data_IF_310156165750
#
_entry.id   IF_310156165750
#
_cell.length_a   1.000
_cell.length_b   1.000
_cell.length_c   1.000
_cell.angle_alpha   90.00
_cell.angle_beta   90.00
_cell.angle_gamma   90.00
#
_symmetry.space_group_name_H-M   'P 1'
#
loop_
_entity.id
_entity.type
_entity.pdbx_description
1 polymer ?
#
# COMPACT_ATOMS: atom_id res chain seq x y z
N UNK A 1 15.11 3.19 18.56
CA UNK A 1 14.00 3.79 17.56
C UNK A 1 13.84 4.85 17.76
N UNK A 2 13.23 5.96 18.79
CA UNK A 2 13.38 7.13 18.41
C UNK A 2 14.48 8.07 18.32
N UNK A 3 15.43 7.93 19.28
CA UNK A 3 16.71 8.03 19.07
C UNK A 3 17.51 7.92 18.06
N UNK A 4 17.42 6.64 17.80
CA UNK A 4 18.09 6.26 16.40
C UNK A 4 17.62 6.44 15.10
N UNK A 5 16.33 6.63 14.78
CA UNK A 5 15.74 7.30 13.74
C UNK A 5 15.85 8.66 13.69
N UNK A 6 16.36 9.66 14.45
CA UNK A 6 16.85 10.91 14.57
C UNK A 6 17.90 10.83 14.22
N UNK A 7 19.28 10.48 15.00
CA UNK A 7 20.44 10.51 14.33
C UNK A 7 20.64 10.11 12.71
N UNK A 8 20.04 8.70 12.78
CA UNK A 8 20.58 8.32 11.40
C UNK A 8 19.97 8.86 10.06
N UNK A 9 18.74 9.38 10.46
CA UNK A 9 17.95 9.69 8.44
C UNK A 9 18.88 11.21 8.47
N UNK A 10 19.30 11.99 9.10
CA UNK A 10 20.21 13.22 8.91
C UNK A 10 21.83 12.74 8.07
N UNK A 11 22.07 11.49 8.67
CA UNK A 11 23.24 10.91 7.82
C UNK A 11 22.92 10.55 6.49
N UNK A 12 21.97 9.61 6.47
CA UNK A 12 21.14 9.13 5.26
C UNK A 12 20.82 10.01 3.84
N UNK A 13 20.43 11.46 4.03
CA UNK A 13 20.28 12.48 3.55
C UNK A 13 20.65 13.61 3.51
N UNK A 14 21.44 14.74 3.12
CA UNK A 14 22.19 15.73 3.76
C UNK A 14 21.54 16.88 3.52
N UNK A 15 20.10 16.66 2.60
CA UNK A 15 19.16 17.74 2.72
C UNK A 15 18.00 17.53 4.33
N UNK A 16 18.21 16.44 5.19
CA UNK A 16 17.42 16.57 6.56
C UNK A 16 17.92 17.56 7.36
N UNK A 17 17.22 18.46 7.93
CA UNK A 17 17.95 19.17 9.17
C UNK A 17 17.13 19.04 10.07
N UNK A 18 16.03 18.67 9.97
CA UNK A 18 15.17 18.48 11.09
C UNK A 18 14.54 16.92 11.37
N UNK A 19 14.60 16.40 12.54
CA UNK A 19 13.47 15.16 12.41
C UNK A 19 13.25 14.84 13.94
N UNK A 20 11.99 14.89 13.55
CA UNK A 20 10.65 14.88 15.06
C UNK A 20 10.23 12.99 14.55
N UNK A 21 9.99 12.07 15.77
CA UNK A 21 9.16 11.02 15.73
C UNK A 21 8.37 11.06 17.07
N UNK A 22 7.04 10.47 17.05
CA UNK A 22 6.15 10.44 18.04
C UNK A 22 5.43 9.16 17.77
N UNK A 23 5.75 8.87 18.84
CA UNK A 23 4.96 7.07 19.32
C UNK A 23 3.75 7.41 19.97
N UNK A 24 2.82 6.62 19.24
CA UNK A 24 1.45 6.60 19.49
C UNK A 24 1.47 5.13 20.26
N UNK A 25 0.53 4.73 21.38
CA UNK A 25 0.18 3.38 21.49
C UNK A 25 -1.07 3.11 20.97
N UNK A 26 -0.98 1.97 20.25
CA UNK A 26 -2.30 1.85 19.48
C UNK A 26 -3.56 2.20 20.30
N UNK A 27 -4.51 2.25 19.96
CA UNK A 27 -6.10 2.62 20.92
C UNK A 27 -6.69 0.78 21.27
N UNK A 28 -6.75 1.08 22.66
CA UNK A 28 -7.58 0.05 22.83
C UNK A 28 -8.93 -0.24 22.41
N UNK A 29 -8.59 -1.20 21.94
CA UNK A 29 -9.68 -2.39 20.54
C UNK A 29 -9.47 -3.74 20.35
N UNK A 30 -10.58 -4.81 21.52
CA UNK A 30 -10.43 -5.73 21.21
C UNK A 30 -9.32 -6.66 21.02
N UNK A 31 -8.08 -6.89 21.68
CA UNK A 31 -7.26 -8.16 21.81
C UNK A 31 -8.49 -9.09 22.73
N UNK A 32 -9.08 -9.61 21.69
CA UNK A 32 -9.38 -11.05 21.63
C UNK A 32 -8.50 -12.20 22.31
N UNK A 33 -7.44 -12.77 22.67
CA UNK A 33 -6.61 -13.92 23.17
C UNK A 33 -6.28 -14.43 22.27
N UNK A 34 -4.66 -14.04 21.64
CA UNK A 34 -3.57 -14.84 21.58
C UNK A 34 -2.71 -14.62 22.33
N UNK A 35 -1.88 -15.40 22.69
CA UNK A 35 -0.59 -15.61 23.58
C UNK A 35 0.45 -14.58 22.75
N UNK A 36 1.03 -13.21 23.66
CA UNK A 36 1.87 -12.54 23.49
C UNK A 36 3.10 -13.47 22.77
N UNK A 37 3.52 -13.61 21.53
CA UNK A 37 5.57 -13.50 21.37
C UNK A 37 6.08 -12.82 22.13
N UNK A 38 6.85 -13.00 22.91
CA UNK A 38 7.19 -11.67 23.41
C UNK A 38 8.10 -11.02 23.24
N UNK A 39 8.08 -9.76 23.19
CA UNK A 39 8.66 -8.43 22.94
C UNK A 39 9.86 -8.22 22.71
N UNK A 40 10.49 -8.59 21.07
CA UNK A 40 11.80 -8.59 21.18
C UNK A 40 12.33 -7.32 21.40
N UNK A 41 13.36 -7.08 22.13
CA UNK A 41 13.68 -5.57 21.60
C UNK A 41 14.53 -5.37 20.30
N UNK A 42 14.04 -4.44 19.21
CA UNK A 42 14.67 -3.99 18.16
C UNK A 42 16.45 -4.64 18.22
N UNK A 43 16.89 -5.28 17.06
CA UNK A 43 17.95 -5.05 17.10
C UNK A 43 18.80 -3.67 16.00
N UNK A 44 19.75 -2.91 16.40
CA UNK A 44 20.41 -2.34 16.08
C UNK A 44 20.47 -2.38 14.27
N UNK A 45 20.62 -3.74 13.39
CA UNK A 45 19.95 -3.67 12.21
C UNK A 45 18.79 -3.11 11.83
N UNK A 46 17.72 -3.65 12.75
CA UNK A 46 16.40 -3.49 12.41
C UNK A 46 15.85 -2.01 12.69
N UNK A 47 16.51 -0.78 13.70
CA UNK A 47 16.27 0.25 13.74
C UNK A 47 17.34 1.21 12.10
N UNK A 48 18.20 0.31 11.50
CA UNK A 48 19.34 0.95 10.10
C UNK A 48 18.30 0.76 9.43
N UNK A 49 17.65 -0.34 9.03
CA UNK A 49 16.40 -0.51 7.91
C UNK A 49 15.60 0.48 7.91
N UNK A 50 14.76 0.48 9.55
CA UNK A 50 14.10 1.22 9.22
C UNK A 50 14.34 2.95 8.93
N UNK A 51 15.18 3.23 9.07
CA UNK A 51 15.53 4.37 9.13
C UNK A 51 15.95 4.60 7.56
N UNK A 52 16.56 3.83 7.19
CA UNK A 52 16.72 3.79 5.20
C UNK A 52 15.32 3.87 4.99
N UNK A 53 14.18 3.19 5.23
CA UNK A 53 13.14 3.08 4.60
C UNK A 53 12.28 4.25 4.55
N UNK A 54 12.26 5.05 6.19
CA UNK A 54 11.89 6.60 6.49
C UNK A 54 12.34 7.73 5.57
N UNK A 55 13.76 7.51 5.58
CA UNK A 55 14.80 8.76 4.82
C UNK A 55 14.38 8.38 3.13
N UNK A 56 14.16 7.30 2.62
CA UNK A 56 13.43 6.72 1.06
C UNK A 56 12.39 7.02 0.91
N UNK A 57 11.36 7.30 2.14
CA UNK A 57 9.99 7.20 1.12
C UNK A 57 10.00 8.66 1.43
N UNK A 58 10.24 9.74 2.67
CA UNK A 58 10.25 10.90 2.50
C UNK A 58 11.04 11.45 1.37
N UNK A 59 12.12 11.49 1.08
CA UNK A 59 13.10 11.66 0.31
C UNK A 59 12.02 11.68 -1.54
N UNK A 60 11.18 10.17 -1.41
CA UNK A 60 10.36 9.97 -2.80
C UNK A 60 9.02 11.36 -2.82
N UNK A 61 8.51 11.41 -1.33
CA UNK A 61 7.84 12.70 -1.49
C UNK A 61 8.04 13.54 -1.81
N UNK A 62 9.43 14.16 -1.57
CA UNK A 62 9.58 15.13 -1.62
C UNK A 62 10.21 15.38 -3.09
N UNK A 63 10.84 14.27 -3.85
CA UNK A 63 10.70 14.31 -4.92
C UNK A 63 9.91 14.55 -6.35
N UNK A 64 9.06 14.14 -5.90
CA UNK A 64 7.52 13.88 -6.32
C UNK A 64 7.44 15.61 -6.02
N UNK A 65 6.76 16.47 -5.21
CA UNK A 65 6.87 17.45 -4.86
C UNK A 65 7.27 18.64 -6.03
N UNK A 66 8.78 18.35 -5.81
CA UNK A 66 9.59 18.95 -6.67
C UNK A 66 9.54 19.35 -7.79
N UNK A 67 9.34 17.70 -8.77
CA UNK A 67 9.18 17.61 -10.09
C UNK A 67 7.59 18.38 -10.39
N UNK A 68 6.89 18.77 -9.82
CA UNK A 68 5.83 19.44 -10.08
C UNK A 68 6.44 20.96 -10.75
N UNK A 69 7.27 21.74 -10.43
CA UNK A 69 8.32 22.95 -10.79
C UNK A 69 8.86 22.93 -11.99
N UNK A 70 9.03 21.37 -12.50
CA UNK A 70 9.36 21.61 -13.79
C UNK A 70 8.94 21.31 -14.85
N UNK A 71 7.23 21.02 -14.74
CA UNK A 71 6.08 21.26 -15.66
C UNK A 71 6.45 22.15 -16.82
N UNK A 72 6.50 22.08 -17.78
CA UNK A 72 6.10 22.79 -19.22
C UNK A 72 4.78 22.98 -19.43
N UNK A 73 4.34 24.20 -20.34
CA UNK A 73 3.30 24.48 -19.85
C UNK A 73 2.77 24.10 -21.31
N UNK A 74 1.70 23.13 -21.39
CA UNK A 74 1.33 22.67 -22.05
C UNK A 74 1.43 20.93 -22.05
N UNK A 75 1.99 20.94 -20.75
CA UNK A 75 2.61 19.30 -20.89
C UNK A 75 1.51 18.76 -19.89
N UNK A 76 1.29 17.18 -20.99
CA UNK A 76 0.24 16.10 -21.25
C UNK A 76 -0.05 15.64 -19.41
N UNK A 77 -1.17 15.43 -19.07
CA UNK A 77 -0.94 15.08 -17.70
C UNK A 77 -0.15 13.40 -17.88
N UNK A 78 -0.30 12.96 -18.55
CA UNK A 78 0.62 11.45 -18.23
C UNK A 78 1.98 11.59 -18.11
N UNK A 79 2.77 12.65 -18.86
CA UNK A 79 4.06 13.11 -18.57
C UNK A 79 4.08 14.14 -17.43
N UNK A 80 3.23 14.20 -17.06
CA UNK A 80 3.27 14.89 -15.39
C UNK A 80 3.33 13.66 -14.48
N UNK A 81 2.79 12.82 -14.66
CA UNK A 81 2.17 11.57 -13.85
C UNK A 81 3.78 10.72 -13.82
N UNK A 82 4.58 10.59 -15.29
CA UNK A 82 5.58 10.05 -15.33
C UNK A 82 6.39 10.83 -14.55
N UNK A 83 7.06 12.26 -14.85
CA UNK A 83 7.83 13.42 -13.76
C UNK A 83 7.83 13.22 -12.69
N UNK A 84 6.92 12.74 -11.90
CA UNK A 84 6.31 13.19 -10.72
C UNK A 84 7.13 11.64 -9.89
N UNK A 85 6.74 10.10 -10.53
CA UNK A 85 7.02 9.49 -9.89
C UNK A 85 8.08 8.76 -10.65
N UNK A 86 8.78 9.31 -11.80
CA UNK A 86 10.36 9.05 -11.88
C UNK A 86 11.22 9.94 -10.60
N UNK A 87 10.91 11.08 -10.04
CA UNK A 87 11.41 11.72 -9.18
C UNK A 87 11.42 11.10 -7.73
N UNK A 88 10.23 10.67 -7.63
CA UNK A 88 9.86 9.87 -6.52
C UNK A 88 10.85 8.97 -6.04
N UNK A 89 11.07 7.57 -7.52
CA UNK A 89 11.57 6.97 -7.34
C UNK A 89 13.33 6.90 -7.69
N UNK A 90 13.60 8.30 -8.08
CA UNK A 90 15.46 8.32 -8.60
C UNK A 90 15.78 9.22 -6.80
N UNK A 91 14.75 9.44 -5.99
CA UNK A 91 14.91 10.19 -4.57
C UNK A 91 15.08 8.74 -3.73
N UNK A 92 13.84 7.85 -3.64
CA UNK A 92 14.13 6.70 -3.00
C UNK A 92 15.31 5.88 -2.96
N UNK A 93 15.84 5.48 -4.25
CA UNK A 93 16.24 4.29 -4.82
C UNK A 93 17.82 5.16 -4.48
N UNK A 94 18.03 6.39 -4.96
CA UNK A 94 19.37 6.83 -4.16
C UNK A 94 19.71 6.29 -2.77
N UNK A 95 18.83 6.16 -1.64
CA UNK A 95 18.72 6.43 -0.32
C UNK A 95 18.69 4.83 -0.37
N UNK A 96 18.23 4.07 -0.75
CA UNK A 96 18.32 2.46 -1.15
C UNK A 96 19.61 1.85 -0.76
N UNK A 97 19.52 2.09 -2.51
CA UNK A 97 21.47 2.05 -3.24
C UNK A 97 22.12 1.96 -2.14
N UNK A 98 22.23 2.74 -0.72
CA UNK A 98 23.61 2.93 -0.28
C UNK A 98 23.22 2.11 1.62
N UNK A 99 22.32 1.35 1.23
CA UNK A 99 21.65 0.53 2.46
C UNK A 99 22.88 -0.25 2.81
N UNK A 100 23.26 -0.61 4.32
CA UNK A 100 24.02 -1.34 4.55
C UNK A 100 23.85 -3.51 4.37
N UNK A 101 22.70 -3.15 3.74
CA UNK A 101 22.11 -4.37 3.87
C UNK A 101 21.55 -4.91 2.06
N UNK A 102 21.12 -6.08 1.85
CA UNK A 102 20.71 -6.17 0.24
C UNK A 102 18.80 -6.05 0.71
N UNK A 103 18.38 -5.45 -0.72
CA UNK A 103 16.91 -5.15 -0.63
C UNK A 103 16.50 -5.84 -2.13
N UNK A 104 15.86 -7.29 -2.03
CA UNK A 104 14.78 -7.65 -3.15
C UNK A 104 13.76 -7.20 -3.21
N UNK A 105 13.48 -6.16 -4.31
CA UNK A 105 11.99 -5.84 -4.29
C UNK A 105 10.91 -7.12 -4.86
N UNK A 106 10.00 -7.21 -4.11
CA UNK A 106 9.02 -8.30 -4.32
C UNK A 106 8.23 -7.89 -5.01
N UNK A 107 7.77 -6.72 -4.38
CA UNK A 107 6.89 -6.24 -5.27
C UNK A 107 6.38 -4.74 -5.68
N UNK A 108 6.21 -3.98 -6.76
CA UNK A 108 6.52 -2.50 -7.01
C UNK A 108 5.51 -2.26 -8.06
N UNK A 109 5.77 -1.19 -8.62
CA UNK A 109 4.91 -0.21 -9.88
C UNK A 109 5.18 -1.05 -11.10
N UNK A 110 5.56 -2.39 -11.27
CA UNK A 110 5.65 -3.05 -12.63
C UNK A 110 6.16 -3.03 -13.45
N UNK A 111 6.32 -3.71 -14.74
CA UNK A 111 7.19 -3.81 -16.01
C UNK A 111 6.73 -3.46 -17.15
N UNK A 112 5.27 -2.74 -17.46
CA UNK A 112 4.42 -2.21 -17.83
C UNK A 112 4.78 -0.71 -17.88
N UNK A 113 3.78 0.06 -16.86
CA UNK A 113 4.57 1.58 -16.97
C UNK A 113 5.86 1.49 -16.92
N UNK A 114 6.43 2.77 -18.10
CA UNK A 114 7.74 3.19 -18.16
C UNK A 114 7.94 3.26 -16.68
N UNK A 115 8.10 3.30 -15.36
CA UNK A 115 8.65 3.33 -13.96
C UNK A 115 9.77 3.08 -14.59
N UNK A 116 10.82 4.23 -13.56
CA UNK A 116 12.25 4.06 -13.76
C UNK A 116 12.61 2.87 -12.90
N UNK A 117 11.78 2.24 -11.75
CA UNK A 117 12.75 1.64 -10.67
C UNK A 117 11.58 0.94 -9.85
N UNK A 118 11.61 0.30 -9.10
CA UNK A 118 10.72 -0.42 -7.92
C UNK A 118 10.34 -1.94 -8.76
N UNK A 119 11.07 -2.00 -9.69
CA UNK A 119 10.71 -3.40 -10.84
C UNK A 119 10.56 -4.64 -9.90
N UNK A 120 9.54 -5.62 -9.89
CA UNK A 120 9.53 -6.93 -9.44
C UNK A 120 10.95 -7.66 -9.28
N UNK A 121 11.84 -8.24 -8.30
CA UNK A 121 12.79 -8.67 -9.07
C UNK A 121 14.08 -7.90 -8.71
N UNK A 122 14.07 -6.62 -8.85
CA UNK A 122 15.09 -5.81 -8.62
C UNK A 122 15.81 -6.05 -7.68
N UNK A 123 17.42 -5.93 -7.44
CA UNK A 123 17.94 -5.62 -6.19
C UNK A 123 18.60 -4.45 -5.88
N UNK A 124 18.43 -3.48 -4.94
CA UNK A 124 18.61 -2.27 -4.60
C UNK A 124 19.94 -2.66 -2.93
N UNK A 125 20.45 -1.94 -3.02
CA UNK A 125 21.49 -1.98 -2.09
C UNK A 125 23.00 -2.63 -2.73
N UNK A 126 23.83 -2.95 -1.37
CA UNK A 126 25.22 -3.54 -1.80
C UNK A 126 25.11 -4.54 -3.07
N UNK A 127 26.15 -5.45 -3.82
CA UNK A 127 26.07 -6.21 -4.43
C UNK A 127 26.95 -7.32 -3.57
N UNK A 128 26.75 -7.73 -2.66
CA UNK A 128 27.61 -9.06 -1.49
C UNK A 128 26.64 -9.46 -1.14
N UNK A 129 26.70 -11.25 -1.81
CA UNK A 129 25.58 -12.42 -1.01
C UNK A 129 26.40 -12.39 0.44
N UNK A 130 27.37 -12.01 1.13
CA UNK A 130 27.31 -12.05 2.70
C UNK A 130 26.52 -11.45 3.37
N UNK A 131 25.56 -9.86 2.74
CA UNK A 131 24.87 -8.84 2.94
C UNK A 131 23.74 -10.20 3.53
N UNK A 132 22.90 -9.64 4.69
CA UNK A 132 21.51 -9.80 5.34
C UNK A 132 20.81 -9.32 4.17
N UNK A 133 19.50 -10.06 3.55
CA UNK A 133 18.79 -9.81 2.83
C UNK A 133 17.76 -9.15 3.57
N UNK A 134 16.47 -8.49 2.99
CA UNK A 134 14.93 -7.93 3.15
C UNK A 134 14.43 -8.46 1.91
N UNK A 135 13.06 -8.25 1.97
CA UNK A 135 11.90 -8.09 0.96
C UNK A 135 11.34 -6.76 1.16
N UNK A 136 11.57 -6.00 0.11
CA UNK A 136 10.91 -4.81 0.25
C UNK A 136 9.92 -5.04 -0.94
N UNK A 137 8.54 -4.15 -0.71
CA UNK A 137 7.62 -4.19 -0.83
C UNK A 137 7.27 -2.13 -1.29
N UNK A 138 7.28 -1.41 -2.47
CA UNK A 138 7.53 -0.24 -3.03
C UNK A 138 6.39 0.11 -4.03
N UNK A 139 5.83 1.27 -3.57
CA UNK A 139 4.65 2.22 -4.30
C UNK A 139 5.41 3.48 -3.88
N UNK A 140 6.21 4.10 -4.75
CA UNK A 140 6.72 5.55 -4.65
C UNK A 140 5.88 7.08 -4.92
N UNK A 141 4.79 6.48 -5.90
CA UNK A 141 3.51 7.36 -5.72
C UNK A 141 2.90 6.30 -5.94
N UNK A 142 2.09 6.56 -4.76
CA UNK A 142 0.42 5.86 -4.65
C UNK A 142 -0.46 7.45 -5.10
N UNK A 143 -1.22 7.18 -6.21
CA UNK A 143 -2.19 8.47 -6.65
C UNK A 143 -1.37 9.42 -7.46
N UNK A 144 -0.45 8.68 -8.54
CA UNK A 144 0.47 9.95 -9.47
C UNK A 144 -0.51 10.69 -9.94
N UNK A 145 -1.90 10.58 -10.22
CA UNK A 145 -2.57 11.93 -10.79
C UNK A 145 -2.96 12.91 -9.66
N UNK A 146 -2.97 12.43 -8.23
CA UNK A 146 -3.42 13.27 -7.60
C UNK A 146 -1.86 13.95 -7.04
N UNK A 147 -1.11 13.39 -7.46
CA UNK A 147 0.64 14.04 -6.79
C UNK A 147 0.71 15.24 -7.91
N UNK A 148 0.38 14.85 -9.10
CA UNK A 148 0.72 15.56 -10.28
C UNK A 148 -0.38 16.81 -10.41
N UNK A 149 -1.29 16.73 -10.07
CA UNK A 149 -2.48 17.78 -9.94
C UNK A 149 -2.38 18.32 -8.53
N UNK A 150 -1.44 18.39 -7.90
CA UNK A 150 -1.68 18.87 -6.53
C UNK A 150 -2.84 18.85 -5.57
N UNK A 151 -3.52 17.51 -5.75
CA UNK A 151 -4.76 17.07 -5.13
C UNK A 151 -4.70 16.43 -4.10
N UNK A 152 -5.48 16.67 -2.90
CA UNK A 152 -4.81 15.86 -1.78
C UNK A 152 -5.06 14.56 -2.39
N UNK A 153 -4.21 13.66 -1.33
CA UNK A 153 -4.11 12.11 -0.97
C UNK A 153 -3.07 10.99 -0.84
N UNK A 154 -2.14 11.86 -1.84
CA UNK A 154 -1.45 11.20 -2.92
C UNK A 154 -0.33 10.62 -1.76
N UNK A 155 0.49 9.71 -1.53
CA UNK A 155 1.32 9.00 -0.61
C UNK A 155 2.59 8.23 -1.75
N UNK A 156 3.49 8.02 -0.60
CA UNK A 156 5.03 6.68 -1.24
C UNK A 156 4.86 6.15 -0.13
N UNK A 157 4.66 4.57 -0.06
CA UNK A 157 4.66 3.39 0.36
C UNK A 157 5.67 2.71 0.32
N UNK A 158 6.26 2.70 1.17
CA UNK A 158 7.54 1.40 1.44
C UNK A 158 7.67 0.19 2.21
N UNK A 159 7.27 -1.08 2.36
CA UNK A 159 7.26 -1.84 3.46
C UNK A 159 8.63 -2.96 3.40
N UNK A 160 8.75 -3.24 4.30
CA UNK A 160 9.99 -4.92 4.66
C UNK A 160 9.24 -5.81 5.07
N UNK A 161 9.86 -6.55 5.03
CA UNK A 161 9.36 -7.91 5.22
C UNK A 161 9.97 -9.25 4.83
N UNK A 162 10.08 -10.87 5.27
CA UNK A 162 10.72 -11.58 5.05
C UNK A 162 9.93 -12.81 3.73
N UNK A 163 9.94 -13.26 3.08
CA UNK A 163 9.91 -14.18 2.56
C UNK A 163 8.07 -13.60 1.83
N UNK A 164 8.36 -12.66 1.20
CA UNK A 164 7.41 -11.83 0.56
C UNK A 164 7.19 -12.38 -0.88
N UNK A 165 5.98 -12.64 -1.77
CA UNK A 165 6.31 -13.68 -2.62
C UNK A 165 6.32 -12.46 -4.11
N UNK A 166 7.11 -12.69 -5.01
CA UNK A 166 6.96 -11.74 -5.93
C UNK A 166 5.26 -11.74 -6.89
N UNK A 167 5.13 -10.77 -6.93
CA UNK A 167 4.24 -10.50 -7.89
C UNK A 167 3.90 -10.36 -9.05
N UNK A 168 3.56 -10.50 -10.44
CA UNK A 168 3.79 -9.79 -11.46
C UNK A 168 2.65 -8.32 -11.82
N UNK A 169 2.91 -7.68 -12.67
CA UNK A 169 2.01 -6.20 -12.86
C UNK A 169 0.74 -7.05 -13.45
N UNK A 170 -0.09 -7.07 -11.98
CA UNK A 170 -1.22 -7.46 -12.45
C UNK A 170 -2.58 -6.81 -11.29
N UNK A 171 -3.51 -7.13 -11.31
CA UNK A 171 -5.02 -7.22 -10.34
C UNK A 171 -5.29 -8.16 -9.81
N UNK A 172 -6.29 -8.10 -8.52
CA UNK A 172 -6.86 -8.84 -7.52
C UNK A 172 -7.98 -9.01 -7.48
N UNK A 173 -9.02 -9.20 -7.73
CA UNK A 173 -10.12 -9.10 -7.19
C UNK A 173 -9.94 -10.00 -5.61
N UNK A 174 -9.73 -8.71 -4.33
CA UNK A 174 -9.63 -9.03 -2.82
C UNK A 174 -10.77 -8.89 -1.93
N UNK A 175 -10.76 -9.47 -0.96
CA UNK A 175 -11.97 -9.09 -0.05
C UNK A 175 -11.36 -9.22 1.62
N UNK A 176 -11.00 -8.51 2.21
CA UNK A 176 -10.22 -8.06 3.71
C UNK A 176 -11.60 -8.75 4.95
N UNK A 177 -10.87 -9.75 5.33
CA UNK A 177 -12.46 -10.80 6.36
C UNK A 177 -10.95 -11.48 7.29
N UNK A 178 -11.67 -11.42 8.87
CA UNK A 178 -11.26 -12.37 9.22
C UNK A 178 -10.39 -13.69 9.32
N UNK A 179 -9.46 -14.28 9.80
CA UNK A 179 -8.21 -15.30 9.12
C UNK A 179 -8.59 -16.53 9.34
N UNK A 180 -9.65 -16.50 10.26
CA UNK A 180 -10.23 -18.10 10.49
C UNK A 180 -11.52 -17.95 9.22
N UNK A 181 -12.17 -16.88 8.61
CA UNK A 181 -13.15 -17.15 7.64
C UNK A 181 -12.27 -17.38 6.23
N UNK A 182 -10.78 -16.78 5.89
CA UNK A 182 -10.53 -17.41 4.48
C UNK A 182 -10.50 -18.32 3.74
N UNK A 183 -9.92 -19.20 4.55
CA UNK A 183 -10.52 -20.75 3.69
C UNK A 183 -11.64 -21.03 3.27
N UNK A 184 -12.59 -20.42 4.06
CA UNK A 184 -14.11 -21.22 4.13
C UNK A 184 -14.84 -19.97 3.47
N UNK A 185 -14.25 -18.71 2.83
CA UNK A 185 -14.65 -17.99 1.53
C UNK A 185 -14.20 -18.26 0.30
N UNK A 186 -15.82 -18.61 -0.57
CA UNK A 186 -15.33 -19.01 -2.12
C UNK A 186 -15.58 -17.46 -3.03
N UNK A 187 -14.78 -17.25 -3.82
CA UNK A 187 -14.88 -15.84 -4.36
C UNK A 187 -14.18 -15.92 -5.67
N UNK A 188 -14.61 -17.62 -5.92
CA UNK A 188 -14.51 -18.07 -7.01
C UNK A 188 -15.64 -17.46 -8.55
N UNK A 189 -16.85 -17.76 -7.88
CA UNK A 189 -17.59 -17.21 -8.49
C UNK A 189 -17.25 -15.81 -9.26
N UNK A 190 -18.69 -15.17 -10.09
CA UNK A 190 -18.43 -13.69 -10.71
C UNK A 190 -18.68 -13.22 -8.99
N UNK A 191 -17.68 -11.78 -9.13
CA UNK A 191 -18.08 -11.13 -7.87
C UNK A 191 -19.04 -10.65 -7.55
N UNK A 192 -20.28 -10.38 -8.06
CA UNK A 192 -21.64 -10.10 -8.09
C UNK A 192 -22.37 -11.10 -7.87
N UNK A 193 -21.93 -12.27 -8.47
CA UNK A 193 -22.69 -13.32 -7.52
C UNK A 193 -22.80 -13.75 -6.29
N UNK A 194 -21.56 -13.27 -5.54
CA UNK A 194 -20.76 -13.99 -4.67
C UNK A 194 -20.96 -13.35 -3.62
N UNK A 195 -20.99 -11.57 -3.75
CA UNK A 195 -20.51 -10.97 -2.53
C UNK A 195 -21.61 -10.44 -1.83
N UNK A 196 -22.89 -10.80 -1.88
CA UNK A 196 -23.75 -11.32 -0.83
C UNK A 196 -23.81 -12.23 0.14
N UNK A 197 -23.26 -13.52 -0.19
CA UNK A 197 -23.30 -14.79 0.83
C UNK A 197 -21.53 -14.25 1.47
N UNK A 198 -20.50 -13.60 0.76
CA UNK A 198 -19.22 -13.21 1.50
C UNK A 198 -19.69 -12.00 2.63
N UNK A 199 -20.67 -11.05 2.67
CA UNK A 199 -20.57 -9.98 3.31
C UNK A 199 -21.66 -10.91 4.71
N UNK A 200 -22.76 -11.72 4.41
CA UNK A 200 -23.59 -12.17 5.36
C UNK A 200 -22.25 -13.11 6.49
N UNK A 201 -21.25 -13.53 5.83
CA UNK A 201 -20.48 -14.69 6.85
C UNK A 201 -19.52 -13.79 7.64
N UNK A 202 -18.90 -12.66 6.90
CA UNK A 202 -18.13 -11.63 7.56
C UNK A 202 -18.83 -10.77 8.52
N UNK A 203 -20.36 -10.46 8.84
CA UNK A 203 -21.46 -10.30 8.91
C UNK A 203 -21.13 -11.13 10.60
N UNK A 204 -21.56 -12.28 10.32
CA UNK A 204 -21.72 -13.75 11.38
C UNK A 204 -20.56 -13.45 11.78
N UNK A 205 -19.69 -13.99 11.36
CA UNK A 205 -18.04 -14.03 12.02
C UNK A 205 -17.60 -12.42 12.93
N UNK A 206 -17.85 -11.17 12.73
CA UNK A 206 -18.20 -9.86 13.01
C UNK A 206 -18.77 -9.91 14.67
N UNK A 207 -19.76 -10.99 14.40
CA UNK A 207 -21.22 -10.49 14.97
C UNK A 207 -22.22 -9.43 14.91
N UNK A 208 -21.91 -9.15 13.74
CA UNK A 208 -22.82 -7.77 13.62
C UNK A 208 -23.78 -8.14 12.10
N UNK A 209 -25.19 -7.33 11.89
CA UNK A 209 -25.60 -7.28 10.97
C UNK A 209 -25.16 -7.21 9.59
N UNK A 210 -25.79 -8.04 8.73
CA UNK A 210 -24.99 -7.29 7.37
C UNK A 210 -25.19 -5.69 6.66
N UNK A 211 -26.24 -5.47 7.09
CA UNK A 211 -26.34 -3.99 7.05
C UNK A 211 -25.86 -2.94 7.94
N UNK A 212 -24.68 -3.30 8.96
CA UNK A 212 -24.66 -2.82 9.90
C UNK A 212 -22.86 -2.54 9.99
N UNK A 213 -22.34 -3.39 8.40
CA UNK A 213 -20.74 -3.36 7.87
C UNK A 213 -20.41 -2.35 7.02
N UNK A 214 -19.28 -1.76 7.78
CA UNK A 214 -19.26 -0.38 6.65
C UNK A 214 -17.98 -0.83 5.66
N UNK A 215 -17.99 -1.02 4.10
CA UNK A 215 -17.27 -1.62 3.43
C UNK A 215 -16.69 -0.86 2.54
N UNK A 216 -15.22 -0.81 2.55
CA UNK A 216 -14.90 0.43 1.94
C UNK A 216 -14.76 -0.85 0.58
N UNK A 217 -14.69 -0.42 -0.95
CA UNK A 217 -14.63 -1.07 -2.32
C UNK A 217 -13.74 0.51 -2.87
N UNK A 218 -13.13 0.19 -4.29
CA UNK A 218 -12.35 0.82 -5.28
C UNK A 218 -13.19 1.88 -5.87
N UNK A 219 -12.36 3.00 -6.04
CA UNK A 219 -12.71 4.04 -6.30
C UNK A 219 -13.70 4.23 -8.03
N UNK A 220 -14.67 5.45 -7.42
CA UNK A 220 -15.99 5.50 -9.24
C UNK A 220 -14.86 6.15 -10.20
N UNK A 221 -13.48 6.14 -9.63
CA UNK A 221 -12.66 7.21 -10.98
C UNK A 221 -12.75 6.13 -12.16
N UNK A 222 -12.69 4.62 -11.85
CA UNK A 222 -12.57 3.25 -12.81
C UNK A 222 -13.90 2.94 -13.61
N UNK A 223 -14.26 4.24 -13.96
CA UNK A 223 -15.45 4.17 -14.99
C UNK A 223 -15.65 3.37 -15.39
N UNK A 224 -17.31 2.78 -15.83
CA UNK A 224 -18.21 2.83 -14.52
C UNK A 224 -17.85 1.34 -13.99
N UNK A 225 -16.66 0.42 -14.24
CA UNK A 225 -16.57 -0.47 -13.21
C UNK A 225 -17.00 -0.60 -11.93
N UNK A 226 -17.06 -1.37 -11.46
CA UNK A 226 -17.82 -1.67 -9.73
C UNK A 226 -19.33 -1.55 -9.49
N UNK A 227 -19.89 -0.66 -10.29
CA UNK A 227 -21.11 -0.34 -9.73
C UNK A 227 -22.22 -0.82 -9.13
N UNK A 228 -22.11 -1.97 -10.69
CA UNK A 228 -23.23 -3.09 -10.22
C UNK A 228 -22.61 -4.08 -8.77
N UNK A 229 -21.90 -4.86 -8.47
CA UNK A 229 -20.88 -4.83 -7.15
C UNK A 229 -21.37 -3.59 -6.01
N UNK A 230 -21.09 -2.31 -6.32
CA UNK A 230 -21.42 -1.56 -5.63
C UNK A 230 -23.02 -1.28 -4.65
N UNK A 231 -23.66 -1.77 -5.63
CA UNK A 231 -25.21 -1.51 -6.05
C UNK A 231 -25.66 -2.78 -4.98
N UNK A 232 -25.24 -3.83 -5.21
CA UNK A 232 -25.46 -4.67 -4.14
C UNK A 232 -25.44 -4.66 -3.08
N UNK A 233 -24.12 -4.13 -2.50
CA UNK A 233 -23.68 -3.93 -1.52
C UNK A 233 -24.27 -3.30 -0.15
N UNK A 234 -24.95 -1.97 -1.36
CA UNK A 234 -25.96 -0.76 -0.62
C UNK A 234 -27.13 -1.70 -0.51
N UNK A 235 -28.06 -2.40 -1.40
CA UNK A 235 -28.62 -2.90 -1.18
C UNK A 235 -29.26 -4.09 0.12
N UNK A 236 -27.96 -4.62 0.63
CA UNK A 236 -28.00 -5.15 1.43
C UNK A 236 -27.73 -4.94 2.91
N UNK A 237 -27.90 -3.58 2.74
CA UNK A 237 -28.11 -2.32 3.84
C UNK A 237 -26.56 -1.76 4.16
N UNK A 238 -25.65 -2.24 3.59
CA UNK A 238 -23.85 -1.96 4.41
C UNK A 238 -23.62 -1.00 3.70
N UNK A 239 -22.89 -0.22 4.30
CA UNK A 239 -22.47 1.71 4.49
C UNK A 239 -21.29 1.42 3.77
N UNK A 240 -21.59 1.44 2.62
CA UNK A 240 -20.24 1.23 1.34
C UNK A 240 -19.67 3.15 0.83
N UNK A 241 -18.32 2.43 1.80
CA UNK A 241 -17.75 3.71 1.04
C UNK A 241 -16.78 3.42 -0.08
N UNK A 242 -16.80 4.68 -0.99
CA UNK A 242 -16.96 4.67 -2.69
C UNK A 242 -15.63 6.06 -2.30
N UNK A 243 -14.41 6.12 -2.86
CA UNK A 243 -13.52 6.58 -3.06
C UNK A 243 -13.67 7.43 -4.21
N UNK A 244 -13.55 8.62 -4.25
CA UNK A 244 -13.73 9.64 -6.00
C UNK A 244 -12.59 9.30 -6.89
N UNK A 245 -11.22 9.44 -6.34
CA UNK A 245 -9.92 9.37 -6.75
C UNK A 245 -9.41 7.98 -6.95
N UNK A 246 -8.69 7.64 -7.87
CA UNK A 246 -8.36 6.02 -7.70
C UNK A 246 -7.14 6.08 -6.37
N UNK A 247 -7.80 5.02 -5.86
CA UNK A 247 -6.95 5.01 -4.03
C UNK A 247 -6.06 4.48 -3.79
N UNK A 248 -5.41 5.25 -2.66
CA UNK A 248 -4.07 4.42 -1.86
C UNK A 248 -5.21 3.76 -1.24
N UNK A 249 -4.95 2.24 -0.38
CA UNK A 249 -5.75 1.35 0.25
C UNK A 249 -5.32 2.15 1.64
N UNK A 250 -4.60 2.19 2.06
CA UNK A 250 -4.24 2.52 3.21
C UNK A 250 -4.89 3.64 4.06
N UNK A 251 -5.12 4.81 3.76
CA UNK A 251 -6.55 5.44 4.43
C UNK A 251 -6.99 4.37 5.10
N UNK A 252 -7.77 3.86 4.68
CA UNK A 252 -9.12 2.87 4.91
C UNK A 252 -8.35 1.55 5.85
N UNK A 253 -7.10 1.05 5.70
CA UNK A 253 -6.60 0.43 6.45
C UNK A 253 -6.11 0.35 7.73
N UNK A 254 -5.90 2.03 7.69
CA UNK A 254 -4.87 2.53 9.16
C UNK A 254 -6.26 2.92 9.75
N UNK A 255 -7.76 3.01 9.08
CA UNK A 255 -8.76 3.14 10.16
C UNK A 255 -9.18 2.15 11.42
N UNK A 256 -8.40 0.59 10.77
CA UNK A 256 -8.67 -0.67 11.52
C UNK A 256 -8.23 -0.27 12.90
N UNK A 257 -7.15 0.76 13.06
CA UNK A 257 -6.67 1.27 13.98
C UNK A 257 -6.83 2.24 14.93
N UNK A 258 -7.75 2.81 13.94
CA UNK A 258 -8.36 4.44 14.65
C UNK A 258 -7.43 5.70 14.21
N UNK A 259 -6.32 5.14 13.18
CA UNK A 259 -6.10 6.59 12.56
C UNK A 259 -6.44 7.31 11.91
N UNK A 260 -7.78 7.03 11.18
CA UNK A 260 -8.54 7.68 10.50
C UNK A 260 -9.87 7.36 10.80
N UNK A 261 -10.76 7.91 9.96
CA UNK A 261 -12.60 7.81 9.86
C UNK A 261 -13.12 8.11 8.77
N UNK A 262 -13.90 7.45 8.06
CA UNK A 262 -14.67 6.62 8.84
C UNK A 262 -13.80 4.74 8.85
N UNK A 263 -13.87 4.54 9.74
CA UNK A 263 -13.47 2.69 9.99
C UNK A 263 -14.19 1.75 9.84
N UNK A 264 -13.34 1.20 8.58
CA UNK A 264 -14.04 0.19 7.94
C UNK A 264 -14.16 -1.47 8.78
N UNK A 265 -14.84 -2.08 8.46
CA UNK A 265 -15.32 -3.66 9.07
C UNK A 265 -14.39 -4.33 7.60
N UNK A 266 -14.52 -4.42 6.27
CA UNK A 266 -13.85 -5.13 5.78
C UNK A 266 -13.79 -4.12 3.90
N UNK A 267 -13.01 -4.60 3.10
CA UNK A 267 -12.55 -3.99 1.90
C UNK A 267 -12.77 -5.40 1.00
N UNK A 268 -13.79 -4.71 -0.20
CA UNK A 268 -13.65 -5.30 -1.06
C UNK A 268 -13.83 -4.88 -2.38
N UNK A 269 -13.07 -5.42 -3.58
CA UNK A 269 -12.85 -4.93 -5.21
C UNK A 269 -11.89 -5.18 -5.52
N UNK A 270 -11.66 -4.42 -6.86
CA UNK A 270 -10.45 -4.65 -7.69
C UNK A 270 -9.23 -3.63 -7.16
N UNK A 271 -8.06 -4.51 -6.70
CA UNK A 271 -6.92 -3.48 -6.54
C UNK A 271 -5.31 -3.88 -7.41
N UNK A 272 -4.67 -3.14 -7.18
CA UNK A 272 -3.51 -3.63 -7.86
C UNK A 272 -2.95 -4.76 -6.89
N UNK A 273 -2.12 -5.54 -7.47
CA UNK A 273 -1.61 -7.19 -6.59
C UNK A 273 -0.09 -6.49 -6.24
N UNK A 274 0.13 -5.86 -6.41
CA UNK A 274 1.66 -4.87 -5.92
C UNK A 274 1.08 -4.41 -4.62
N UNK A 275 0.17 -3.65 -4.53
CA UNK A 275 -0.53 -2.99 -3.73
C UNK A 275 -1.55 -3.93 -2.66
N UNK A 276 -1.69 -4.79 -3.57
CA UNK A 276 -2.56 -5.94 -2.46
C UNK A 276 -1.14 -6.44 -1.18
N UNK A 277 0.26 -6.53 -2.42
CA UNK A 277 1.35 -7.13 -1.36
C UNK A 277 1.26 -6.16 0.08
N UNK A 278 1.48 -4.99 -0.45
CA UNK A 278 1.80 -3.82 0.65
C UNK A 278 0.42 -3.74 2.00
N UNK A 279 -0.52 -4.08 1.13
CA UNK A 279 -2.10 -3.97 1.58
C UNK A 279 -1.96 -5.18 2.87
N UNK A 280 -1.49 -6.56 2.56
CA UNK A 280 -1.49 -7.51 3.31
C UNK A 280 -0.60 -7.68 4.49
N UNK A 281 0.84 -6.93 3.80
CA UNK A 281 2.03 -6.49 4.76
C UNK A 281 1.81 -5.69 5.44
N UNK A 282 1.05 -4.57 5.76
CA UNK A 282 0.15 -3.58 6.36
C UNK A 282 -0.68 -4.05 7.74
N UNK A 283 -1.72 -5.16 6.79
CA UNK A 283 -2.90 -5.32 7.79
C UNK A 283 -1.65 -6.46 8.83
N UNK A 284 -0.84 -7.32 8.17
CA UNK A 284 0.16 -8.22 9.07
C UNK A 284 0.78 -7.28 10.24
N UNK A 285 1.00 -6.01 10.01
CA UNK A 285 1.55 -5.15 11.40
C UNK A 285 0.42 -4.75 12.15
N UNK A 286 -0.59 -4.64 11.64
CA UNK A 286 -2.00 -3.45 12.53
C UNK A 286 -3.22 -4.61 12.78
N UNK A 287 -3.58 -5.64 11.84
CA UNK A 287 -4.65 -6.02 12.80
C UNK A 287 -4.30 -7.78 11.92
N UNK A 288 -3.47 -8.55 12.70
CA UNK A 288 -3.28 -9.69 12.32
C UNK A 288 -4.50 -11.01 12.45
N UNK A 289 -5.51 -10.46 13.15
CA UNK A 289 -6.71 -11.40 12.89
C UNK A 289 -7.03 -11.24 11.71
N UNK A 290 -7.04 -10.46 10.77
CA UNK A 290 -7.77 -10.12 9.63
C UNK A 290 -6.65 -10.50 8.27
N UNK A 291 -7.11 -10.71 7.30
CA UNK A 291 -6.18 -10.95 5.76
C UNK A 291 -7.33 -10.63 4.69
N UNK A 292 -6.46 -11.10 3.66
CA UNK A 292 -7.17 -11.17 2.18
C UNK A 292 -7.64 -12.48 1.86
N UNK A 293 -8.37 -12.94 1.17
CA UNK A 293 -8.72 -13.67 0.58
C UNK A 293 -8.69 -13.27 -1.35
N UNK A 294 -8.33 -13.55 -2.12
CA UNK A 294 -8.31 -12.61 -3.37
C UNK A 294 -8.02 -13.58 -4.41
N UNK A 295 -8.46 -13.20 -5.69
CA UNK A 295 -7.93 -14.11 -6.88
C UNK A 295 -7.17 -12.70 -7.90
N UNK A 296 -5.93 -13.40 -8.83
CA UNK A 296 -5.47 -12.64 -9.51
C UNK A 296 -6.15 -12.37 -10.39
N UNK A 297 -6.40 -10.70 -11.41
CA UNK A 297 -7.02 -10.14 -12.20
C UNK A 297 -6.05 -9.65 -13.44
N UNK A 298 -6.91 -9.51 -14.54
CA UNK A 298 -6.30 -8.89 -15.59
C UNK A 298 -6.13 -7.62 -15.48
N UNK A 299 -5.73 -7.17 -15.64
CA UNK A 299 -5.21 -5.03 -15.93
C UNK A 299 -5.75 -4.45 -17.40
N UNK A 300 -5.58 -5.78 -18.67
CA UNK A 300 -5.93 -5.51 -19.87
C UNK A 300 -7.48 -5.57 -19.79
N UNK A 301 -7.60 -6.80 -19.04
CA UNK A 301 -9.37 -6.72 -19.45
C UNK A 301 -10.23 -5.59 -19.15
N UNK A 302 -10.18 -5.06 -17.93
CA UNK A 302 -10.80 -3.88 -17.85
C UNK A 302 -10.72 -2.74 -18.94
N UNK A 303 -9.26 -2.59 -19.18
CA UNK A 303 -9.21 -1.63 -20.27
C UNK A 303 -9.78 -1.79 -21.91
N UNK A 304 -9.54 -3.18 -21.75
CA UNK A 304 -10.26 -3.23 -23.30
C UNK A 304 -12.44 -3.59 -23.35
N UNK A 305 -12.74 -3.16 -22.26
CA UNK A 305 -13.99 -3.34 -21.70
C UNK A 305 -14.45 -2.09 -21.06
N UNK A 306 -14.33 -0.85 -21.06
CA UNK A 306 -14.09 -0.21 -20.16
C UNK A 306 -15.99 0.88 -20.08
N UNK A 307 -16.24 0.10 -20.33
CA UNK A 307 -17.77 0.34 -20.21
C UNK A 307 -18.58 -0.72 -19.49
N UNK A 308 -17.93 -1.92 -19.09
CA UNK A 308 -18.65 -3.05 -18.28
C UNK A 308 -18.75 -2.25 -16.46
N UNK A 309 -19.81 -2.47 -16.21
CA UNK A 309 -20.45 -1.95 -15.25
C UNK A 309 -20.04 -2.94 -13.94
N UNK A 310 -19.95 -3.84 -14.40
CA UNK A 310 -20.12 -5.56 -13.47
C UNK A 310 -18.08 -5.43 -13.73
N UNK A 311 -17.42 -6.74 -12.99
CA UNK A 311 -16.24 -7.14 -13.02
C UNK A 311 -15.77 -8.21 -13.78
N UNK A 312 -16.38 -8.93 -14.84
CA UNK A 312 -16.28 -9.46 -15.51
C UNK A 312 -14.80 -9.55 -16.44
N UNK A 313 -14.73 -8.81 -16.71
CA UNK A 313 -13.24 -8.62 -17.34
C UNK A 313 -12.00 -8.59 -16.64
N UNK A 314 -12.64 -8.63 -14.92
CA UNK A 314 -11.46 -8.60 -14.53
C UNK A 314 -10.54 -9.97 -14.45
N UNK A 315 -11.32 -10.93 -15.27
CA UNK A 315 -11.13 -12.41 -15.59
C UNK A 315 -10.41 -12.53 -16.89
N UNK A 316 -11.03 -11.58 -17.66
CA UNK A 316 -10.19 -11.80 -19.37
C UNK A 316 -8.67 -11.19 -19.32
N UNK A 317 -7.57 -12.59 -19.39
CA UNK A 317 -6.06 -11.59 -19.40
C UNK A 317 -5.78 -12.32 -20.61
N UNK A 318 -4.82 -11.05 -21.38
CA UNK A 318 -4.08 -11.03 -22.34
C UNK A 318 -3.17 -12.30 -22.45
N UNK A 319 -3.01 -12.75 -23.70
CA UNK A 319 -1.48 -13.42 -23.77
C UNK A 319 -0.33 -13.24 -22.61
N UNK A 320 0.18 -11.60 -23.04
CA UNK A 320 1.49 -11.37 -22.11
C UNK A 320 0.97 -11.42 -20.31
N UNK A 321 -0.15 -11.56 -20.08
CA UNK A 321 -0.49 -11.46 -18.69
C UNK A 321 -0.35 -13.23 -18.65
N UNK A 322 -0.67 -13.90 -19.37
CA UNK A 322 -1.12 -15.41 -19.03
C UNK A 322 0.28 -16.01 -19.27
N UNK A 323 1.51 -15.46 -19.73
CA UNK A 323 2.80 -16.17 -19.60
C UNK A 323 3.46 -15.62 -18.45
N UNK A 324 3.11 -13.54 -17.87
CA UNK A 324 3.53 -13.46 -16.60
C UNK A 324 2.94 -13.80 -15.62
N UNK A 325 1.51 -15.01 -15.26
CA UNK A 325 1.13 -15.43 -14.37
C UNK A 325 1.89 -16.69 -14.41
N UNK A 326 1.91 -17.71 -15.12
CA UNK A 326 2.65 -18.61 -15.57
C UNK A 326 4.28 -18.58 -15.27
N UNK A 327 4.99 -17.44 -15.63
CA UNK A 327 6.61 -17.49 -14.79
C UNK A 327 6.46 -17.29 -13.22
N UNK A 328 5.37 -16.48 -12.78
CA UNK A 328 5.59 -16.55 -11.58
C UNK A 328 4.96 -17.25 -10.80
N UNK A 329 4.46 -18.77 -11.11
CA UNK A 329 4.05 -19.57 -10.10
C UNK A 329 2.10 -18.96 -10.17
N UNK A 330 1.91 -18.08 -10.74
CA UNK A 330 0.45 -17.80 -10.20
C UNK A 330 -0.41 -18.45 -11.14
N UNK A 331 -1.37 -19.26 -10.77
CA UNK A 331 -2.47 -19.79 -11.31
C UNK A 331 -3.73 -18.59 -11.78
N UNK A 332 -4.11 -18.57 -12.43
CA UNK A 332 -5.52 -17.79 -12.50
C UNK A 332 -7.22 -18.14 -12.36
N UNK A 333 -7.00 -19.29 -12.27
CA UNK A 333 -8.22 -20.29 -12.29
C UNK A 333 -8.29 -20.36 -10.40
N UNK A 334 -7.48 -20.06 -9.57
CA UNK A 334 -7.12 -21.02 -8.22
C UNK A 334 -7.59 -19.18 -7.45
N UNK A 335 -8.14 -19.82 -6.23
CA UNK A 335 -7.97 -18.73 -5.04
C UNK A 335 -6.67 -18.79 -3.94
N UNK A 336 -6.34 -17.55 -3.91
CA UNK A 336 -5.36 -17.36 -2.80
C UNK A 336 -5.63 -16.71 -1.84
N UNK A 337 -4.64 -16.74 -0.32
CA UNK A 337 -5.42 -15.61 0.82
C UNK A 337 -3.75 -14.75 0.89
N UNK A 338 -3.88 -13.74 1.68
CA UNK A 338 -2.63 -12.82 1.63
C UNK A 338 -1.35 -13.83 2.69
N UNK A 339 -1.61 -14.71 2.82
CA UNK A 339 -0.16 -15.90 3.47
C UNK A 339 0.32 -16.18 2.10
N UNK A 340 -0.12 -16.31 0.63
CA UNK A 340 0.25 -16.65 -0.51
C UNK A 340 1.27 -15.62 -0.67
N UNK A 341 1.18 -14.72 -0.14
CA UNK A 341 1.56 -13.27 -0.82
C UNK A 341 2.77 -12.57 0.39
N UNK A 342 2.27 -12.68 1.67
CA UNK A 342 3.34 -12.17 3.10
C UNK A 342 2.83 -13.46 4.07
N UNK A 343 3.92 -14.07 4.47
CA UNK A 343 3.79 -15.19 5.51
C UNK A 343 3.53 -14.16 6.72
N UNK A 344 2.52 -15.04 7.40
CA UNK A 344 1.79 -14.42 8.79
C UNK A 344 2.93 -13.90 9.78
N UNK A 345 3.18 -12.82 10.64
CA UNK A 345 4.03 -12.53 11.12
C UNK A 345 5.49 -12.06 10.75
N UNK A 346 5.75 -12.00 9.29
CA UNK A 346 6.87 -11.76 8.47
C UNK A 346 7.34 -10.18 8.48
N UNK A 347 5.77 -9.51 8.00
CA UNK A 347 6.13 -8.13 8.25
C UNK A 347 6.91 -7.70 9.33
N UNK A 348 7.99 -6.33 9.19
CA UNK A 348 8.64 -5.99 9.54
C UNK A 348 8.63 -4.54 9.91
N UNK A 349 8.06 -3.48 8.87
CA UNK A 349 8.01 -2.52 9.25
C UNK A 349 7.31 -2.18 7.85
N UNK A 350 5.74 -0.65 7.89
CA UNK A 350 6.15 -0.13 6.71
C UNK A 350 5.84 1.65 6.79
N UNK A 351 6.38 1.92 6.19
CA UNK A 351 6.65 3.54 5.75
C UNK A 351 5.31 4.62 5.10
N UNK A 352 4.93 5.02 5.28
CA UNK A 352 4.30 5.95 4.50
C UNK A 352 4.36 7.82 4.59
N UNK A 353 4.39 8.34 3.48
CA UNK A 353 4.47 9.72 3.60
C UNK A 353 3.87 10.39 2.44
N UNK A 354 3.03 11.32 2.55
CA UNK A 354 2.77 12.32 2.64
C UNK A 354 3.05 12.87 0.99
N UNK A 355 2.94 12.73 -0.16
CA UNK A 355 3.13 13.18 -1.39
C UNK A 355 2.28 14.94 -1.60
N UNK A 356 1.05 14.55 -1.64
CA UNK A 356 0.35 15.79 -1.11
C UNK A 356 -0.31 15.59 0.13
N UNK A 357 -1.10 16.69 0.64
CA UNK A 357 -1.92 16.82 1.70
C UNK A 357 -3.05 15.90 2.06
N UNK A 358 -2.90 14.84 3.04
CA UNK A 358 -3.98 13.61 3.30
C UNK A 358 -4.17 14.26 4.59
N UNK A 359 -5.71 14.96 4.34
CA UNK A 359 -6.71 15.60 5.52
C UNK A 359 -6.80 13.60 6.06
N UNK A 360 -7.37 13.12 5.44
CA UNK A 360 -8.09 11.75 6.17
C UNK A 360 -6.63 11.15 7.05
N UNK A 361 -5.91 10.98 6.45
CA UNK A 361 -4.47 10.84 7.84
C UNK A 361 -3.89 11.76 9.08
N UNK A 362 -4.46 13.44 8.27
CA UNK A 362 -4.03 14.39 8.82
C UNK A 362 -2.48 14.76 9.13
N UNK A 363 -1.74 14.14 7.65
CA UNK A 363 -0.48 14.28 7.50
C UNK A 363 0.01 15.47 6.28
N UNK A 364 0.49 15.84 5.95
CA UNK A 364 0.84 17.26 5.32
C UNK A 364 2.27 16.57 4.47
N UNK A 365 1.93 16.96 2.97
CA UNK A 365 2.86 16.80 2.18
C UNK A 365 3.92 18.09 1.62
N UNK A 366 4.98 18.20 0.88
CA UNK A 366 5.73 19.23 0.98
C UNK A 366 4.82 20.44 0.29
N UNK A 367 5.40 21.62 1.20
CA UNK A 367 4.46 22.56 0.73
C UNK A 367 5.85 23.62 -0.49
N UNK A 368 6.40 23.83 -1.31
CA UNK A 368 7.24 24.20 -1.99
C UNK A 368 7.24 25.73 -1.89
N UNK A 369 6.12 26.62 -1.71
CA UNK A 369 6.09 28.29 -1.42
C UNK A 369 6.61 27.77 -0.08
N UNK A 370 7.02 27.64 0.96
CA UNK A 370 7.45 28.23 2.15
C UNK A 370 8.52 28.12 2.42
N UNK A 371 8.95 29.39 3.06
CA UNK A 371 10.09 29.92 3.03
C UNK A 371 10.94 29.28 3.96
N UNK A 372 12.58 28.89 3.51
CA UNK A 372 13.15 28.01 4.57
C UNK A 372 12.95 26.42 4.91
N UNK A 373 12.74 25.87 5.43
CA UNK A 373 12.44 24.36 5.84
C UNK A 373 11.29 24.12 4.80
N UNK A 374 11.39 22.90 4.29
CA UNK A 374 9.85 22.27 3.41
C UNK A 374 9.96 20.61 4.69
N UNK A 375 8.78 20.82 4.76
CA UNK A 375 8.51 19.72 5.73
C UNK A 375 7.52 18.86 5.02
N UNK A 376 7.89 16.95 5.44
CA UNK A 376 7.66 16.21 5.32
C UNK A 376 6.67 15.22 6.15
N UNK A 377 5.34 15.08 5.93
CA UNK A 377 4.94 14.02 7.50
C UNK A 377 4.71 12.84 6.67
N UNK A 378 4.56 11.71 7.95
CA UNK A 378 4.32 10.58 7.43
C UNK A 378 4.53 9.58 8.97
N UNK A 379 4.19 7.68 8.70
CA UNK A 379 4.19 7.36 9.35
C UNK A 379 5.03 6.09 8.89
N UNK A 380 5.74 5.45 10.27
CA UNK A 380 6.45 4.66 10.05
C UNK A 380 5.58 3.52 11.03
N UNK A 381 4.81 2.03 10.21
CA UNK A 381 3.96 1.28 11.31
C UNK A 381 4.74 0.22 11.34
N UNK A 382 5.12 -0.42 12.78
CA UNK A 382 5.81 -1.55 13.52
C UNK A 382 4.54 -2.56 13.84
N UNK A 383 4.87 -4.01 13.71
CA UNK A 383 4.41 -5.10 14.15
C UNK A 383 3.48 -4.38 15.98
N UNK A 384 2.10 -5.26 16.23
CA UNK A 384 1.51 -5.04 17.24
C UNK A 384 0.84 -3.54 17.16
N UNK A 385 0.79 -3.02 16.22
CA UNK A 385 -0.31 -1.54 15.54
C UNK A 385 0.33 -0.46 15.96
N UNK A 386 2.42 -0.37 16.03
CA UNK A 386 2.74 0.69 16.83
C UNK A 386 3.08 1.43 15.81
N UNK A 387 2.58 2.33 15.97
CA UNK A 387 2.56 3.81 14.88
C UNK A 387 3.25 4.90 15.66
N UNK A 388 4.44 4.93 14.60
CA UNK A 388 5.60 6.60 15.12
C UNK A 388 5.16 7.61 14.03
N UNK A 389 4.19 8.64 14.19
CA UNK A 389 4.23 9.86 13.63
C UNK A 389 5.83 10.46 13.23
N UNK A 390 6.45 10.46 11.84
CA UNK A 390 7.26 11.35 11.39
C UNK A 390 7.01 12.65 10.86
N UNK A 391 7.88 13.48 11.20
CA UNK A 391 7.94 14.98 10.41
C UNK A 391 9.61 15.14 10.10
N UNK A 392 9.80 15.25 9.29
CA UNK A 392 10.57 15.76 8.58
C UNK A 392 11.18 17.05 7.72
N UNK A 393 12.37 17.82 8.62
CA UNK A 393 12.62 18.86 7.47
C UNK A 393 13.77 18.67 6.29
N UNK A 394 13.62 19.63 5.47
CA UNK A 394 14.34 19.64 4.20
C UNK A 394 15.42 20.52 4.19
N UNK A 395 16.05 21.24 4.02
CA UNK A 395 16.71 22.74 3.50
C UNK A 395 16.23 22.15 2.36
N UNK A 396 15.96 23.30 1.47
CA UNK A 396 15.49 24.12 -0.12
C UNK A 396 16.95 23.86 -0.59
#
# INVERSE_FOLDING_TARGET
MSEALRSTIPSLDDRVVEATVSWSDPPAAHVHGAGHPGARTPDASEDEEDAHLVAAMAAAALGAAEARSRFAEGMSLNARKVAVDGAATRAAEKILDKAPFRIRVAAGEGERDDSPGARTGQWLGPRDDALPVVDGVFDYVDGTELAATDQPGALTLGGFGTGVRPVPDLQAYAVLAPVDLLHGLDIRPRPEDSVIPVLDRIAKAMRKNPGALTVSTHSIASKPMHSDLIALMRGQGSEVLVPESVTVEPPYLLSLIGLSEPRIDTMIGAIGLSELAFAAGLVDLIAPELGFVFRVASVAGPRAEPHLTNLDALFKFSEDEEVALGSGGWDKDRQYTSSDLVRPGSSRAAALFAVTDNPTLGIRGPDLKEEGVIHVEGFLVKPAAKVGRIRLGYRR
#
